data_IF_567579069221
#
_entry.id   IF_567579069221
#
_cell.length_a   1.000
_cell.length_b   1.000
_cell.length_c   1.000
_cell.angle_alpha   90.00
_cell.angle_beta   90.00
_cell.angle_gamma   90.00
#
_symmetry.space_group_name_H-M   'P 1'
#
loop_
_entity.id
_entity.type
_entity.pdbx_description
1 polymer ?
#
# COMPACT_ATOMS: atom_id res chain seq x y z
N UNK A 1 14.44 -14.09 8.67
CA UNK A 1 15.37 -14.93 7.56
C UNK A 1 16.68 -14.03 6.46
N UNK A 2 17.82 -13.83 6.84
CA UNK A 2 18.36 -12.73 6.03
C UNK A 2 18.38 -12.62 4.75
N UNK A 3 18.24 -13.98 4.10
CA UNK A 3 18.21 -14.08 2.53
C UNK A 3 16.64 -13.41 2.03
N UNK A 4 15.81 -12.91 2.65
CA UNK A 4 14.40 -12.31 2.15
C UNK A 4 14.75 -10.85 1.85
N UNK A 5 15.78 -10.11 2.29
CA UNK A 5 15.95 -8.80 2.82
C UNK A 5 16.35 -8.25 1.31
N UNK A 6 17.76 -8.67 1.12
CA UNK A 6 18.89 -8.08 0.20
C UNK A 6 17.63 -8.22 -1.64
N UNK A 7 16.67 -9.39 -1.80
CA UNK A 7 16.34 -9.45 -3.08
C UNK A 7 15.25 -7.99 -2.93
N UNK A 8 14.33 -7.88 -1.78
CA UNK A 8 13.16 -6.84 -1.82
C UNK A 8 13.92 -5.73 -2.32
N UNK A 9 15.21 -5.28 -0.90
CA UNK A 9 16.27 -3.90 -1.03
C UNK A 9 16.54 -3.68 -2.19
N UNK A 10 16.79 -4.33 -2.85
CA UNK A 10 17.37 -4.13 -4.77
C UNK A 10 16.34 -4.50 -5.99
N UNK A 11 15.03 -4.56 -5.29
CA UNK A 11 13.75 -4.51 -6.44
C UNK A 11 13.24 -3.18 -6.30
N UNK A 12 12.93 -2.84 -4.88
CA UNK A 12 12.15 -1.56 -4.38
C UNK A 12 13.54 -0.67 -4.77
N UNK A 13 15.15 -0.91 -4.48
CA UNK A 13 15.93 0.15 -5.12
C UNK A 13 15.54 0.66 -6.78
N UNK A 14 16.07 -0.42 -7.87
CA UNK A 14 15.45 -0.23 -9.14
C UNK A 14 13.97 0.50 -9.03
N UNK A 15 12.95 -0.25 -8.59
CA UNK A 15 11.73 0.75 -8.74
C UNK A 15 11.75 2.23 -8.18
N UNK A 16 12.61 2.65 -7.52
CA UNK A 16 12.32 4.08 -6.68
C UNK A 16 13.03 4.86 -8.32
N UNK A 17 14.27 4.27 -9.15
CA UNK A 17 14.93 5.08 -10.20
C UNK A 17 13.91 5.61 -11.61
N UNK A 18 12.85 5.04 -11.77
CA UNK A 18 12.00 5.59 -12.67
C UNK A 18 11.08 6.70 -12.30
N UNK A 19 11.01 6.86 -10.93
CA UNK A 19 10.09 7.77 -10.13
C UNK A 19 10.87 8.99 -10.05
N UNK A 20 12.68 8.88 -9.14
CA UNK A 20 13.66 9.62 -9.12
C UNK A 20 13.97 10.75 -10.75
N UNK A 21 14.12 9.73 -11.57
CA UNK A 21 14.64 10.63 -13.21
C UNK A 21 13.23 11.52 -13.21
N UNK A 22 12.15 10.64 -13.51
CA UNK A 22 10.89 11.96 -13.67
C UNK A 22 10.52 13.15 -13.23
N UNK A 23 10.66 12.72 -11.47
CA UNK A 23 10.26 14.10 -10.23
C UNK A 23 11.59 14.82 -10.55
N UNK A 24 12.34 14.92 -10.56
CA UNK A 24 13.64 15.34 -10.44
C UNK A 24 14.65 15.32 -11.24
N UNK A 25 15.08 14.58 -12.14
CA UNK A 25 15.90 14.52 -13.17
C UNK A 25 14.84 15.50 -14.41
N UNK A 26 14.57 14.76 -14.95
CA UNK A 26 14.23 15.74 -16.23
C UNK A 26 13.24 16.70 -16.78
N UNK A 27 12.45 17.25 -15.02
CA UNK A 27 11.63 18.50 -15.55
C UNK A 27 13.28 20.05 -15.38
N UNK A 28 14.20 19.64 -14.71
CA UNK A 28 15.65 20.12 -14.71
C UNK A 28 16.45 20.56 -15.82
N UNK A 29 16.43 19.19 -16.46
CA UNK A 29 16.97 18.45 -17.35
C UNK A 29 16.29 19.48 -18.88
N UNK A 30 14.92 19.23 -18.94
CA UNK A 30 13.97 20.02 -19.97
C UNK A 30 13.97 21.54 -20.00
N UNK A 31 14.48 21.99 -18.57
CA UNK A 31 14.41 23.38 -18.60
C UNK A 31 15.19 23.79 -18.81
N UNK A 32 16.62 23.45 -18.39
CA UNK A 32 18.10 23.44 -19.24
C UNK A 32 18.43 23.38 -20.39
N UNK A 33 17.54 22.49 -21.47
CA UNK A 33 17.86 22.32 -22.84
C UNK A 33 16.52 23.71 -23.40
N UNK A 34 15.94 24.45 -22.61
CA UNK A 34 14.99 25.38 -23.01
C UNK A 34 13.59 24.90 -23.26
N UNK A 35 13.44 23.85 -22.89
CA UNK A 35 11.67 23.56 -22.89
C UNK A 35 10.98 24.85 -21.81
N UNK A 36 9.94 24.86 -22.51
CA UNK A 36 8.76 26.07 -21.90
C UNK A 36 8.78 25.56 -20.60
N UNK A 37 7.94 26.33 -19.45
CA UNK A 37 6.97 25.47 -18.34
C UNK A 37 5.95 24.95 -18.59
N UNK A 38 5.00 25.55 -19.66
CA UNK A 38 4.07 24.55 -20.10
C UNK A 38 4.71 22.89 -20.83
N UNK A 39 5.59 22.75 -21.29
CA UNK A 39 5.97 21.53 -21.85
C UNK A 39 6.61 20.82 -21.00
N UNK A 40 6.63 21.41 -19.62
CA UNK A 40 7.61 20.51 -18.49
C UNK A 40 6.03 20.41 -17.69
N UNK A 41 5.19 21.09 -17.37
CA UNK A 41 4.21 21.20 -17.02
C UNK A 41 3.24 19.89 -17.31
N UNK A 42 3.22 19.79 -18.79
CA UNK A 42 2.14 18.95 -19.41
C UNK A 42 2.80 17.42 -18.97
N UNK A 43 4.50 17.44 -18.95
CA UNK A 43 4.88 16.46 -19.09
C UNK A 43 4.68 15.50 -17.65
N UNK A 44 3.68 16.46 -16.54
CA UNK A 44 3.43 15.73 -15.42
C UNK A 44 2.17 14.86 -15.78
N UNK A 45 1.73 14.69 -17.18
CA UNK A 45 0.48 13.98 -17.40
C UNK A 45 0.97 12.37 -17.39
N UNK A 46 2.11 12.60 -17.92
CA UNK A 46 2.86 11.24 -18.22
C UNK A 46 3.17 10.31 -16.76
N UNK A 47 2.66 10.79 -15.68
CA UNK A 47 2.36 10.40 -14.52
C UNK A 47 1.12 9.44 -13.99
N UNK A 48 0.08 9.70 -15.32
CA UNK A 48 -1.14 9.40 -15.19
C UNK A 48 -1.17 7.65 -15.16
N UNK A 49 -0.18 6.47 -15.54
CA UNK A 49 -0.33 5.57 -15.40
C UNK A 49 -0.07 5.18 -13.77
N UNK A 50 0.40 6.10 -12.77
CA UNK A 50 0.85 5.67 -11.33
C UNK A 50 -0.44 5.80 -10.38
N UNK A 51 -1.37 6.31 -11.11
CA UNK A 51 -3.09 6.79 -10.47
C UNK A 51 -4.07 5.32 -11.48
N UNK A 52 -3.63 5.07 -12.42
CA UNK A 52 -3.99 4.22 -13.31
C UNK A 52 -4.24 3.33 -12.76
N UNK A 53 -3.25 2.54 -11.81
CA UNK A 53 -2.35 1.42 -11.78
C UNK A 53 -3.51 0.54 -11.52
N UNK A 54 -4.36 0.70 -10.34
CA UNK A 54 -5.83 -0.04 -10.14
C UNK A 54 -6.61 -0.76 -11.23
N UNK A 55 -6.16 -0.03 -12.38
CA UNK A 55 -6.89 -0.52 -13.91
C UNK A 55 -6.37 -2.26 -14.36
N UNK A 56 -4.84 -2.30 -14.40
CA UNK A 56 -3.94 -3.36 -14.38
C UNK A 56 -3.74 -4.04 -13.21
N UNK A 57 -4.02 -3.55 -12.10
CA UNK A 57 -3.69 -4.58 -11.07
C UNK A 57 -4.38 -5.87 -10.99
N UNK A 58 -5.58 -6.20 -11.18
CA UNK A 58 -5.79 -7.23 -11.14
C UNK A 58 -5.31 -8.39 -12.30
N UNK A 59 -5.17 -7.80 -13.77
CA UNK A 59 -4.20 -8.36 -14.71
C UNK A 59 -2.80 -8.94 -14.49
N UNK A 60 -2.19 -7.94 -13.71
CA UNK A 60 -1.07 -8.40 -12.94
C UNK A 60 -0.80 -9.59 -11.66
N UNK A 61 -1.89 -9.35 -11.23
CA UNK A 61 -2.31 -9.96 -10.29
C UNK A 61 -2.73 -11.91 -10.75
N UNK A 62 -3.42 -11.88 -11.65
CA UNK A 62 -3.87 -13.31 -12.33
C UNK A 62 -3.15 -13.96 -13.23
N UNK A 63 -2.64 -13.87 -13.78
CA UNK A 63 -2.18 -14.05 -15.20
C UNK A 63 -1.56 -14.53 -15.31
N UNK A 64 0.17 -13.86 -14.74
CA UNK A 64 1.59 -14.44 -14.32
C UNK A 64 2.08 -14.57 -13.45
N UNK A 65 3.41 -15.05 -12.95
CA UNK A 65 3.57 -15.01 -11.75
C UNK A 65 4.22 -13.79 -11.26
N UNK A 66 4.52 -13.58 -10.01
CA UNK A 66 5.17 -12.27 -9.98
C UNK A 66 6.59 -11.73 -10.19
N UNK A 67 6.92 -12.99 -10.69
CA UNK A 67 8.30 -12.84 -11.30
C UNK A 67 8.47 -12.75 -12.60
N UNK A 68 7.69 -13.50 -13.22
CA UNK A 68 7.52 -13.38 -14.82
C UNK A 68 7.01 -11.86 -15.41
N UNK A 69 5.96 -11.16 -14.75
CA UNK A 69 5.58 -9.69 -14.56
C UNK A 69 6.47 -8.83 -13.92
N UNK A 70 7.18 -8.89 -13.08
CA UNK A 70 8.36 -8.39 -12.54
C UNK A 70 9.33 -8.20 -13.92
N UNK A 71 10.28 -9.81 -14.40
CA UNK A 71 11.35 -9.60 -15.28
C UNK A 71 10.46 -9.16 -16.82
N UNK A 72 9.11 -9.47 -17.09
CA UNK A 72 8.36 -8.39 -18.15
C UNK A 72 8.37 -7.00 -18.07
N UNK A 73 8.30 -6.59 -17.15
CA UNK A 73 8.11 -5.03 -17.06
C UNK A 73 9.83 -4.43 -17.06
N UNK A 74 10.45 -5.09 -16.37
CA UNK A 74 12.10 -4.38 -16.58
C UNK A 74 12.38 -4.64 -17.38
N UNK A 75 12.48 -5.66 -18.56
CA UNK A 75 13.05 -5.83 -19.80
C UNK A 75 12.00 -4.75 -20.80
N UNK A 76 10.73 -4.20 -20.38
CA UNK A 76 9.89 -3.06 -20.94
C UNK A 76 10.89 -2.03 -20.78
N UNK A 77 11.22 -1.60 -19.90
CA UNK A 77 11.98 -0.80 -18.92
C UNK A 77 13.06 -0.44 -19.27
N UNK A 78 14.07 -1.78 -20.02
CA UNK A 78 15.08 -1.73 -20.17
C UNK A 78 15.43 -1.51 -22.07
N UNK A 79 14.57 -1.84 -22.87
CA UNK A 79 14.08 -1.99 -24.22
C UNK A 79 13.60 0.23 -24.27
N UNK A 80 12.95 0.95 -23.06
CA UNK A 80 12.15 1.77 -23.15
C UNK A 80 13.66 2.58 -23.39
N UNK A 81 14.32 2.08 -22.28
CA UNK A 81 15.97 2.98 -21.99
C UNK A 81 16.36 3.24 -23.52
N UNK A 82 16.79 1.67 -23.81
CA UNK A 82 18.02 1.87 -25.41
C UNK A 82 17.25 3.06 -26.12
N UNK A 83 15.55 2.28 -26.90
CA UNK A 83 14.98 3.14 -27.79
C UNK A 83 15.07 5.29 -27.40
N UNK A 84 15.18 4.97 -25.66
CA UNK A 84 15.46 6.02 -25.33
C UNK A 84 16.90 7.62 -25.74
N UNK A 85 17.67 6.44 -25.51
CA UNK A 85 18.67 6.62 -26.06
C UNK A 85 19.42 7.87 -27.25
N UNK A 86 18.62 7.06 -27.77
CA UNK A 86 18.67 8.05 -29.55
C UNK A 86 17.77 9.04 -29.70
N UNK A 87 16.76 9.22 -28.68
CA UNK A 87 16.18 9.94 -28.68
C UNK A 87 16.15 11.40 -27.86
N UNK A 88 16.69 12.54 -28.89
CA UNK A 88 17.04 13.87 -27.76
C UNK A 88 15.97 14.31 -28.07
N UNK A 89 14.96 15.23 -26.59
CA UNK A 89 14.41 15.90 -26.47
C UNK A 89 13.88 17.18 -26.95
N UNK A 90 15.43 17.76 -27.52
CA UNK A 90 15.32 18.91 -28.10
C UNK A 90 14.76 19.22 -29.44
N UNK A 91 14.80 18.12 -30.30
CA UNK A 91 14.60 17.22 -31.41
C UNK A 91 13.17 16.75 -31.56
N UNK A 92 12.89 16.28 -30.63
CA UNK A 92 11.91 15.04 -31.05
C UNK A 92 10.80 14.75 -29.07
N UNK A 93 10.24 16.10 -28.71
CA UNK A 93 9.45 16.15 -27.10
C UNK A 93 8.62 15.32 -27.43
N UNK A 94 7.37 15.35 -28.57
CA UNK A 94 6.29 13.86 -28.47
C UNK A 94 7.33 12.51 -28.70
N UNK A 95 7.93 11.74 -29.34
CA UNK A 95 8.49 10.91 -29.14
C UNK A 95 9.30 10.30 -27.48
N UNK A 96 9.57 11.66 -26.53
CA UNK A 96 10.71 11.44 -25.79
C UNK A 96 9.02 11.29 -25.06
N UNK A 97 8.05 12.26 -25.05
CA UNK A 97 7.08 12.22 -24.00
C UNK A 97 6.63 10.70 -24.10
N UNK A 98 6.25 9.73 -25.26
CA UNK A 98 5.62 8.95 -25.03
C UNK A 98 6.44 7.54 -24.75
N UNK A 99 8.08 7.80 -24.91
CA UNK A 99 8.94 6.52 -24.48
C UNK A 99 8.30 6.87 -22.98
N UNK A 100 8.04 7.99 -22.60
CA UNK A 100 8.12 8.15 -20.71
C UNK A 100 6.89 7.95 -20.44
N UNK A 101 6.14 7.86 -21.17
CA UNK A 101 4.44 7.34 -21.12
C UNK A 101 4.89 5.84 -20.71
N UNK A 102 5.42 5.25 -22.08
CA UNK A 102 5.69 3.71 -21.43
C UNK A 102 6.42 3.35 -21.00
N UNK A 103 7.61 4.30 -20.04
CA UNK A 103 8.58 4.29 -18.82
C UNK A 103 7.65 3.95 -17.30
N UNK A 104 6.15 4.80 -17.65
CA UNK A 104 5.62 5.02 -16.62
C UNK A 104 4.67 3.73 -16.40
N UNK A 105 4.02 3.21 -17.42
CA UNK A 105 3.34 2.67 -17.80
C UNK A 105 3.75 0.99 -16.72
N UNK A 106 5.18 0.69 -17.61
CA UNK A 106 5.58 -0.36 -17.11
C UNK A 106 6.44 -0.31 -15.94
N UNK A 107 7.10 0.64 -15.14
CA UNK A 107 7.29 1.24 -13.62
C UNK A 107 5.98 0.71 -12.94
N UNK A 108 4.97 0.94 -13.57
CA UNK A 108 3.47 0.86 -12.22
C UNK A 108 3.47 -0.79 -12.39
N UNK A 109 3.45 -1.21 -13.55
CA UNK A 109 3.31 -2.84 -13.66
C UNK A 109 4.51 -3.44 -12.40
N UNK A 110 5.66 -2.55 -12.75
CA UNK A 110 6.96 -3.17 -12.07
C UNK A 110 6.85 -3.00 -10.27
N UNK A 111 6.13 -1.40 -9.98
CA UNK A 111 5.62 -1.82 -8.61
C UNK A 111 4.46 -2.65 -8.38
N UNK A 112 3.46 -2.81 -8.70
CA UNK A 112 2.27 -4.05 -8.56
C UNK A 112 3.13 -5.53 -8.13
N UNK A 113 4.40 -5.49 -9.18
CA UNK A 113 4.96 -7.31 -9.09
C UNK A 113 6.00 -7.31 -8.05
N UNK A 114 6.34 -6.04 -7.77
CA UNK A 114 7.49 -6.16 -6.40
C UNK A 114 6.41 -6.20 -5.25
N UNK A 115 5.26 -5.38 -5.05
CA UNK A 115 4.86 -5.43 -3.84
C UNK A 115 3.75 -6.92 -3.81
N UNK A 116 3.42 -7.21 -5.10
CA UNK A 116 3.56 -8.46 -5.28
C UNK A 116 4.18 -9.92 -4.34
N UNK A 117 5.30 -9.21 -4.66
CA UNK A 117 6.96 -10.70 -4.11
C UNK A 117 6.83 -10.35 -2.96
N UNK A 118 7.02 -8.73 -2.08
CA UNK A 118 6.63 -8.90 -1.00
C UNK A 118 5.84 -9.72 -0.37
N UNK A 119 4.77 -9.33 -0.54
CA UNK A 119 3.97 -9.73 0.35
C UNK A 119 3.92 -11.27 0.62
N UNK A 120 4.36 -12.09 -0.93
CA UNK A 120 4.56 -13.60 -0.81
C UNK A 120 5.80 -13.75 -0.43
N UNK A 121 6.95 -13.28 0.02
CA UNK A 121 8.44 -13.47 0.79
C UNK A 121 8.16 -13.50 2.17
N UNK A 122 7.48 -12.49 2.32
CA UNK A 122 7.53 -11.55 3.78
C UNK A 122 6.27 -12.32 5.06
N UNK A 123 7.08 -12.90 5.70
CA UNK A 123 6.38 -13.68 7.10
C UNK A 123 5.08 -12.71 7.97
N UNK A 124 4.45 -12.79 8.74
CA UNK A 124 3.42 -11.95 9.26
C UNK A 124 4.29 -10.98 9.94
N UNK A 125 5.29 -11.09 10.98
CA UNK A 125 5.95 -10.86 11.61
C UNK A 125 7.40 -9.52 11.00
N UNK A 126 7.60 -10.24 9.86
CA UNK A 126 8.79 -9.52 8.59
C UNK A 126 7.79 -8.38 8.06
N UNK A 127 6.59 -8.25 8.39
CA UNK A 127 6.38 -7.00 7.73
C UNK A 127 6.21 -5.33 7.25
N UNK A 128 6.70 -5.44 9.37
CA UNK A 128 7.05 -3.85 9.20
C UNK A 128 8.54 -4.17 8.63
N UNK A 129 9.34 -4.65 8.82
CA UNK A 129 10.59 -4.85 8.57
C UNK A 129 10.83 -4.47 6.71
N UNK A 130 9.48 -5.79 5.68
CA UNK A 130 10.05 -4.96 4.83
C UNK A 130 9.08 -3.38 4.09
N UNK A 131 8.47 -3.20 4.92
CA UNK A 131 7.86 -2.06 4.85
C UNK A 131 9.29 -0.58 4.66
N UNK A 132 9.76 -0.66 5.56
CA UNK A 132 10.93 0.27 6.17
C UNK A 132 12.41 -0.10 4.59
N UNK A 133 12.39 -1.61 4.60
CA UNK A 133 13.38 -1.75 3.52
C UNK A 133 12.44 -0.98 1.92
N UNK A 134 11.42 -1.63 2.08
CA UNK A 134 10.73 -0.90 0.81
C UNK A 134 10.87 1.06 0.70
N UNK A 135 10.36 1.47 1.60
CA UNK A 135 10.63 2.83 1.63
C UNK A 135 11.88 3.74 1.57
N UNK A 136 12.95 3.24 2.34
CA UNK A 136 14.75 3.35 2.24
C UNK A 136 14.96 2.82 1.02
N UNK A 137 14.96 1.69 0.47
CA UNK A 137 15.15 1.16 -0.80
C UNK A 137 14.96 2.98 -1.97
N UNK A 138 13.41 2.34 -2.25
CA UNK A 138 12.68 3.35 -2.88
C UNK A 138 13.12 4.50 -3.09
N UNK A 139 13.84 5.42 -1.92
CA UNK A 139 13.91 6.46 -1.78
C UNK A 139 15.35 6.83 -2.08
N UNK A 140 16.04 5.49 -1.84
CA UNK A 140 17.55 5.35 -2.43
C UNK A 140 17.61 5.63 -3.81
N UNK A 141 16.87 4.77 -4.54
CA UNK A 141 17.05 4.70 -6.18
C UNK A 141 16.82 5.87 -6.82
N UNK A 142 15.54 6.61 -6.14
CA UNK A 142 14.94 8.14 -6.44
C UNK A 142 15.91 9.21 -6.51
N UNK A 143 16.26 8.96 -5.83
CA UNK A 143 17.75 10.24 -5.27
C UNK A 143 18.68 9.60 -6.00
N UNK A 144 19.74 8.07 -6.43
CA UNK A 144 20.26 8.35 -6.91
C UNK A 144 20.00 8.61 -9.01
N UNK A 145 19.02 8.50 -8.94
CA UNK A 145 17.98 8.21 -10.55
C UNK A 145 17.86 10.11 -10.53
N UNK A 146 17.46 10.43 -10.01
CA UNK A 146 17.32 12.00 -9.59
C UNK A 146 18.60 12.76 -9.68
N UNK A 147 19.10 13.34 -8.47
CA UNK A 147 19.78 14.54 -8.46
C UNK A 147 21.18 13.57 -9.04
N UNK A 148 21.76 12.14 -8.67
CA UNK A 148 22.62 11.08 -9.12
C UNK A 148 23.11 11.68 -10.57
N UNK A 149 21.99 11.30 -11.41
CA UNK A 149 21.96 10.82 -12.57
C UNK A 149 21.98 12.86 -13.32
N UNK A 150 21.27 13.45 -12.60
CA UNK A 150 21.46 14.67 -13.08
C UNK A 150 22.65 15.43 -12.89
N UNK A 151 23.73 14.96 -11.87
CA UNK A 151 25.09 15.48 -11.54
C UNK A 151 25.91 14.68 -13.08
N UNK A 152 25.59 13.35 -13.27
CA UNK A 152 26.33 12.75 -14.52
C UNK A 152 25.80 13.71 -15.61
N UNK A 153 24.66 13.99 -16.00
CA UNK A 153 23.97 14.17 -17.17
C UNK A 153 25.29 15.22 -18.36
N UNK A 154 25.77 15.81 -17.31
CA UNK A 154 26.49 17.20 -17.93
C UNK A 154 27.73 16.28 -18.41
N UNK A 155 28.17 15.43 -18.16
CA UNK A 155 29.33 14.70 -18.33
C UNK A 155 29.09 13.30 -19.23
N UNK A 156 27.78 12.91 -19.23
CA UNK A 156 27.48 11.64 -20.10
C UNK A 156 26.48 12.23 -21.08
N UNK A 157 25.93 13.43 -21.03
CA UNK A 157 24.86 13.06 -22.18
C UNK A 157 23.63 12.23 -22.37
N UNK A 158 22.63 13.03 -22.35
CA UNK A 158 21.48 11.97 -22.64
C UNK A 158 21.54 10.29 -23.02
N UNK A 159 22.00 10.49 -24.00
CA UNK A 159 22.25 9.29 -24.64
C UNK A 159 22.78 7.76 -23.75
N UNK A 160 23.69 8.85 -23.43
CA UNK A 160 24.58 7.75 -22.03
C UNK A 160 24.27 7.05 -21.10
N UNK A 161 23.22 8.50 -21.05
CA UNK A 161 22.98 8.16 -19.05
C UNK A 161 21.69 7.29 -19.40
N UNK A 162 21.02 7.41 -21.01
CA UNK A 162 19.63 6.22 -20.82
C UNK A 162 20.12 4.77 -21.33
N UNK A 163 21.72 4.54 -21.53
CA UNK A 163 22.38 3.58 -21.84
C UNK A 163 22.89 2.70 -20.49
N UNK A 164 23.02 3.57 -19.75
CA UNK A 164 23.88 3.33 -18.59
C UNK A 164 22.25 3.00 -17.79
N UNK A 165 21.36 3.46 -17.53
CA UNK A 165 19.78 3.26 -16.68
C UNK A 165 19.49 1.51 -17.59
N UNK A 166 19.68 1.51 -18.58
CA UNK A 166 19.50 0.37 -19.38
C UNK A 166 20.30 -0.79 -18.87
N UNK A 167 21.22 -1.03 -18.44
CA UNK A 167 22.58 -1.61 -18.03
C UNK A 167 21.90 -2.00 -16.48
N UNK A 168 21.55 -0.77 -15.69
CA UNK A 168 21.24 -1.00 -14.35
C UNK A 168 19.65 -2.31 -14.49
N UNK A 169 19.05 -1.48 -15.37
CA UNK A 169 17.91 -3.15 -15.55
C UNK A 169 18.26 -4.52 -16.17
N UNK A 170 18.92 -3.89 -16.95
CA UNK A 170 20.07 -5.16 -17.32
C UNK A 170 20.21 -6.54 -15.90
N UNK A 171 21.12 -5.96 -15.06
CA UNK A 171 22.07 -6.05 -13.77
C UNK A 171 20.85 -6.82 -13.19
N UNK A 172 19.44 -6.16 -12.77
CA UNK A 172 18.18 -6.20 -12.63
C UNK A 172 17.57 -7.34 -12.97
N UNK A 173 17.17 -7.25 -14.41
CA UNK A 173 16.77 -8.78 -14.50
C UNK A 173 17.75 -9.49 -14.51
N UNK A 174 19.04 -9.71 -14.90
CA UNK A 174 19.89 -10.62 -14.82
C UNK A 174 19.85 -11.60 -12.95
N UNK A 175 19.79 -10.82 -12.12
CA UNK A 175 19.84 -11.06 -10.74
C UNK A 175 18.51 -11.76 -10.13
N UNK A 176 17.39 -11.20 -10.61
CA UNK A 176 16.15 -11.17 -10.53
C UNK A 176 15.33 -12.72 -10.99
N UNK A 177 16.26 -13.01 -12.15
CA UNK A 177 16.43 -14.72 -12.86
C UNK A 177 17.52 -15.09 -12.45
N UNK A 178 18.24 -14.82 -12.00
CA UNK A 178 19.31 -15.71 -10.82
C UNK A 178 18.62 -16.24 -9.38
N UNK A 179 18.01 -15.25 -8.61
CA UNK A 179 17.39 -15.56 -7.79
C UNK A 179 16.48 -16.59 -7.12
N UNK A 180 16.81 -17.76 -6.64
CA UNK A 180 16.35 -18.60 -5.88
C UNK A 180 14.75 -18.50 -5.29
N UNK A 181 15.25 -17.17 -4.53
CA UNK A 181 13.61 -17.31 -3.43
C UNK A 181 12.49 -16.64 -4.23
N UNK A 182 12.75 -15.75 -5.56
CA UNK A 182 11.82 -15.45 -6.47
C UNK A 182 11.27 -16.13 -7.59
N UNK A 183 11.96 -17.92 -7.81
CA UNK A 183 11.58 -18.78 -8.52
C UNK A 183 10.03 -19.84 -8.33
N UNK A 184 9.73 -19.69 -6.37
CA UNK A 184 8.85 -20.23 -5.26
C UNK A 184 7.42 -19.26 -5.68
N UNK A 185 7.45 -17.78 -6.27
CA UNK A 185 6.25 -16.96 -6.11
C UNK A 185 5.19 -17.34 -7.48
N UNK A 186 4.19 -17.82 -6.24
CA UNK A 186 2.51 -18.32 -7.03
C UNK A 186 1.98 -17.11 -7.89
N UNK A 187 1.20 -17.54 -8.79
CA UNK A 187 0.28 -16.64 -9.26
C UNK A 187 -0.75 -16.43 -8.23
N UNK A 188 -1.03 -15.58 -7.88
CA UNK A 188 -2.25 -15.21 -6.53
C UNK A 188 -3.63 -16.18 -6.57
N UNK A 189 -3.98 -16.86 -7.41
CA UNK A 189 -4.81 -17.36 -7.86
C UNK A 189 -4.65 -19.05 -7.56
N UNK A 190 -4.83 -19.65 -6.43
CA UNK A 190 -5.33 -21.07 -6.49
C UNK A 190 -6.10 -21.41 -7.53
N UNK A 191 -5.33 -23.05 -8.14
CA UNK A 191 -6.01 -23.59 -9.39
C UNK A 191 -7.46 -24.15 -9.03
N UNK A 192 -8.08 -23.45 -8.05
CA UNK A 192 -9.40 -24.04 -7.94
C UNK A 192 -10.30 -23.32 -9.05
N UNK A 193 -10.29 -21.91 -9.09
CA UNK A 193 -11.24 -20.71 -9.65
C UNK A 193 -10.92 -20.82 -11.46
N UNK A 194 -10.20 -22.20 -12.07
CA UNK A 194 -10.16 -22.09 -13.76
C UNK A 194 -11.26 -22.22 -14.31
N UNK A 195 -12.26 -21.80 -13.92
CA UNK A 195 -13.81 -22.18 -14.65
C UNK A 195 -14.85 -20.61 -14.69
N UNK A 196 -14.42 -19.65 -14.37
CA UNK A 196 -14.85 -18.57 -14.33
C UNK A 196 -13.95 -17.41 -15.26
N UNK A 197 -14.29 -17.57 -16.79
CA UNK A 197 -13.69 -16.27 -17.25
C UNK A 197 -13.90 -14.86 -16.64
N UNK A 198 -13.50 -14.72 -15.07
CA UNK A 198 -14.28 -13.34 -14.90
C UNK A 198 -13.81 -12.48 -15.68
N UNK A 199 -14.79 -11.91 -16.17
CA UNK A 199 -14.50 -10.63 -16.91
C UNK A 199 -14.26 -9.65 -16.18
N UNK A 200 -12.81 -8.61 -16.87
CA UNK A 200 -12.62 -8.02 -15.41
C UNK A 200 -13.24 -6.31 -15.39
N UNK A 201 -14.20 -6.98 -14.95
CA UNK A 201 -15.34 -6.07 -14.48
C UNK A 201 -14.92 -5.41 -13.49
N UNK A 202 -13.80 -4.12 -13.10
CA UNK A 202 -12.82 -3.24 -12.65
C UNK A 202 -14.03 -2.66 -11.15
N UNK A 203 -15.24 -2.48 -11.78
CA UNK A 203 -16.86 -1.78 -10.96
C UNK A 203 -17.41 -3.40 -10.17
N UNK A 204 -16.90 -4.53 -10.28
CA UNK A 204 -16.57 -5.35 -9.28
C UNK A 204 -16.34 -6.10 -8.48
N UNK A 205 -15.01 -5.99 -8.65
CA UNK A 205 -13.32 -5.44 -8.35
C UNK A 205 -13.95 -4.88 -6.91
N UNK A 206 -14.11 -3.62 -7.41
CA UNK A 206 -13.98 -2.48 -6.61
C UNK A 206 -15.10 -2.40 -5.52
N UNK A 207 -16.29 -2.92 -5.92
CA UNK A 207 -17.24 -3.26 -4.63
C UNK A 207 -17.15 -4.08 -3.91
N UNK A 208 -16.30 -5.31 -4.37
CA UNK A 208 -15.48 -6.76 -3.39
C UNK A 208 -14.57 -5.96 -2.56
N UNK A 209 -14.00 -4.80 -2.59
CA UNK A 209 -12.85 -4.52 -2.01
C UNK A 209 -14.14 -3.49 -1.06
N UNK A 210 -14.62 -2.65 -1.73
CA UNK A 210 -15.40 -1.92 -0.85
C UNK A 210 -16.55 -2.43 0.28
N UNK A 211 -16.52 -3.86 0.20
CA UNK A 211 -17.15 -4.88 0.83
C UNK A 211 -16.78 -5.13 2.18
N UNK A 212 -15.30 -4.70 1.97
CA UNK A 212 -14.51 -5.52 3.30
C UNK A 212 -14.75 -4.59 3.99
N UNK A 213 -14.98 -4.84 5.44
CA UNK A 213 -15.14 -4.00 6.70
C UNK A 213 -13.73 -3.26 6.93
N UNK A 214 -14.11 -1.71 7.49
CA UNK A 214 -12.63 -0.81 7.74
C UNK A 214 -12.00 -0.19 6.11
N UNK A 215 -12.56 -1.04 5.34
CA UNK A 215 -11.92 -0.54 4.08
C UNK A 215 -12.37 0.55 3.37
N UNK A 216 -13.49 1.05 3.19
CA UNK A 216 -13.83 2.18 2.82
C UNK A 216 -13.57 3.83 3.76
N UNK A 217 -13.12 3.14 5.49
CA UNK A 217 -13.21 4.45 5.88
C UNK A 217 -11.20 4.80 5.84
N UNK A 218 -10.70 3.13 6.12
CA UNK A 218 -9.41 3.44 5.48
C UNK A 218 -8.83 4.62 4.03
N UNK A 219 -9.85 3.94 2.86
CA UNK A 219 -9.58 4.45 1.98
C UNK A 219 -9.66 6.31 2.45
N UNK A 220 -10.80 6.13 2.61
CA UNK A 220 -10.97 7.74 3.15
C UNK A 220 -9.55 8.61 4.03
N UNK A 221 -9.17 7.72 5.02
CA UNK A 221 -8.51 8.44 6.16
C UNK A 221 -6.87 8.50 4.60
N UNK A 222 -6.81 7.65 4.55
CA UNK A 222 -5.65 7.79 3.28
C UNK A 222 -5.62 9.05 2.17
N UNK A 223 -6.49 8.78 1.67
CA UNK A 223 -7.03 10.52 0.55
C UNK A 223 -6.81 11.41 1.27
N UNK A 224 -7.82 11.91 2.27
CA UNK A 224 -7.56 12.80 3.12
C UNK A 224 -5.91 13.31 3.55
N UNK A 225 -5.13 12.13 4.18
CA UNK A 225 -4.20 12.19 4.66
C UNK A 225 -3.25 12.56 3.33
N UNK A 226 -2.99 11.94 2.45
CA UNK A 226 -2.52 12.20 1.18
C UNK A 226 -2.49 13.75 0.28
N UNK A 227 -3.58 13.90 0.62
CA UNK A 227 -4.02 15.15 -0.38
C UNK A 227 -3.50 16.65 0.83
N UNK A 228 -3.97 16.27 2.22
CA UNK A 228 -3.11 17.47 2.74
C UNK A 228 -1.37 16.94 2.63
N UNK A 229 -0.99 15.82 3.20
CA UNK A 229 0.51 16.11 2.59
C UNK A 229 1.36 16.33 1.06
N UNK A 230 0.58 15.76 -0.08
CA UNK A 230 0.84 16.23 -1.12
C UNK A 230 0.42 18.31 -1.07
N UNK A 231 -0.01 18.77 -0.55
CA UNK A 231 -0.66 20.16 -0.87
C UNK A 231 0.23 20.75 0.39
N UNK A 232 0.59 20.60 1.16
CA UNK A 232 1.60 20.71 2.29
C UNK A 232 3.30 20.68 1.63
N UNK A 233 3.55 19.66 1.16
CA UNK A 233 4.69 19.67 0.76
C UNK A 233 5.23 20.47 -1.07
N UNK A 234 4.20 20.69 -1.60
CA UNK A 234 4.20 21.87 -2.60
C UNK A 234 4.27 22.92 -2.23
N UNK A 235 3.45 23.63 -1.52
CA UNK A 235 3.16 24.70 -1.11
C UNK A 235 3.82 25.14 0.01
N UNK A 236 4.49 25.15 1.25
CA UNK A 236 4.93 24.87 1.53
C UNK A 236 6.67 25.92 1.43
N UNK A 237 7.02 24.86 0.80
CA UNK A 237 8.39 25.70 0.36
C UNK A 237 8.57 26.80 -0.64
N UNK A 238 7.65 27.15 -1.34
CA UNK A 238 6.94 28.29 -1.80
C UNK A 238 6.66 29.42 -1.10
N UNK A 239 5.85 29.05 -0.16
CA UNK A 239 5.35 30.22 1.03
C UNK A 239 6.89 30.56 1.50
N UNK A 240 7.64 29.81 2.46
CA UNK A 240 8.96 29.94 2.57
C UNK A 240 10.25 30.69 1.93
N UNK A 241 9.78 30.84 0.02
CA UNK A 241 10.90 31.40 -0.56
C UNK A 241 10.70 32.63 -0.57
N UNK A 242 9.03 33.10 -0.62
CA UNK A 242 8.29 34.00 -0.73
C UNK A 242 8.67 35.32 0.75
N UNK A 243 8.88 34.55 1.53
CA UNK A 243 9.39 34.91 2.67
C UNK A 243 11.09 35.56 3.27
N UNK A 244 11.39 34.84 1.57
CA UNK A 244 13.11 35.56 1.75
C UNK A 244 13.94 34.36 2.43
N UNK A 245 13.50 32.89 2.62
CA UNK A 245 14.30 31.81 2.99
C UNK A 245 15.37 31.75 1.20
N UNK A 246 16.72 31.41 1.96
CA UNK A 246 17.19 30.99 0.19
C UNK A 246 17.12 29.73 -0.62
N UNK A 247 17.26 29.64 -1.92
CA UNK A 247 17.34 28.19 -2.50
C UNK A 247 17.71 27.46 -2.18
N UNK A 248 18.94 27.24 -1.53
CA UNK A 248 19.83 26.70 -0.89
C UNK A 248 19.23 26.13 0.61
N UNK A 249 18.89 26.94 1.38
CA UNK A 249 18.39 26.30 2.56
C UNK A 249 16.99 25.73 2.38
N UNK A 250 16.24 26.28 1.13
CA UNK A 250 14.84 25.26 1.19
C UNK A 250 15.36 23.98 0.66
N UNK A 251 16.46 23.76 -0.31
CA UNK A 251 16.75 22.66 -1.07
C UNK A 251 17.13 21.62 0.06
N UNK A 252 17.92 21.97 1.65
CA UNK A 252 18.61 21.51 2.47
C UNK A 252 17.63 20.85 3.49
N UNK A 253 16.40 21.93 3.82
CA UNK A 253 14.83 21.33 4.32
C UNK A 253 14.07 20.28 3.81
N UNK A 254 13.67 20.69 2.21
CA UNK A 254 13.02 19.72 1.38
C UNK A 254 13.42 18.61 0.92
N UNK A 255 14.79 18.97 1.03
CA UNK A 255 15.76 17.64 0.54
C UNK A 255 16.14 16.90 1.61
N UNK A 256 17.70 16.93 1.86
CA UNK A 256 17.95 16.04 3.12
C UNK A 256 17.36 15.78 4.54
N UNK A 257 16.93 17.45 4.86
CA UNK A 257 16.23 16.87 6.42
C UNK A 257 14.79 16.07 5.87
N UNK A 258 14.32 16.44 4.87
CA UNK A 258 12.59 15.60 5.01
C UNK A 258 12.89 14.52 4.61
N UNK A 259 14.04 13.68 3.79
CA UNK A 259 14.31 12.85 3.78
C UNK A 259 15.01 12.04 4.70
N UNK A 260 15.23 12.15 5.53
CA UNK A 260 16.06 11.76 6.92
C UNK A 260 14.64 11.55 7.51
N UNK A 261 13.75 12.52 8.37
CA UNK A 261 12.94 12.52 8.86
C UNK A 261 11.88 11.06 8.58
N UNK A 262 11.73 11.33 6.72
CA UNK A 262 10.88 9.85 6.34
C UNK A 262 11.51 8.84 6.58
N UNK A 263 12.52 8.64 6.59
CA UNK A 263 13.98 7.69 6.70
C UNK A 263 13.64 7.06 8.39
N UNK A 264 13.63 8.02 9.33
CA UNK A 264 13.46 7.70 10.43
C UNK A 264 12.32 7.07 10.96
N UNK A 265 11.30 7.84 10.19
CA UNK A 265 9.73 8.09 10.51
C UNK A 265 9.39 6.17 10.39
N UNK A 266 9.44 6.14 9.65
CA UNK A 266 8.79 4.50 8.82
C UNK A 266 9.95 3.65 9.25
N UNK A 267 10.62 3.88 9.76
CA UNK A 267 12.06 2.84 10.58
C UNK A 267 11.49 2.54 11.77
N UNK A 268 11.02 3.86 12.61
CA UNK A 268 10.03 4.12 13.34
C UNK A 268 9.16 3.03 13.83
N UNK A 269 7.63 3.24 13.08
CA UNK A 269 6.78 2.81 12.23
C UNK A 269 6.50 1.24 12.29
N UNK A 270 7.84 0.73 11.26
CA UNK A 270 8.28 -0.51 10.93
C UNK A 270 8.25 -1.01 12.01
N UNK A 271 9.42 -0.50 13.26
CA UNK A 271 9.89 -1.33 14.47
C UNK A 271 8.54 -1.46 15.66
N UNK A 272 7.48 -0.18 15.64
CA UNK A 272 6.51 -0.23 16.46
C UNK A 272 5.74 -1.07 15.81
N UNK A 273 5.27 -1.25 14.52
CA UNK A 273 4.16 -2.63 14.03
C UNK A 273 4.58 -3.81 14.18
N UNK A 274 5.48 -3.96 14.10
CA UNK A 274 6.37 -5.42 14.76
C UNK A 274 6.30 -6.06 15.75
N UNK A 275 6.33 -4.98 16.69
CA UNK A 275 6.38 -5.02 18.31
C UNK A 275 4.77 -5.50 18.55
N UNK A 276 3.95 -4.66 18.08
CA UNK A 276 2.17 -4.78 18.94
C UNK A 276 1.68 -5.83 18.03
N UNK A 277 2.30 -6.61 16.78
CA UNK A 277 1.81 -7.70 15.72
C UNK A 277 2.19 -8.70 16.40
N UNK A 278 3.39 -9.16 17.29
CA UNK A 278 3.43 -9.86 18.09
C UNK A 278 2.78 -10.19 18.94
N UNK A 279 1.94 -9.36 19.65
CA UNK A 279 1.17 -9.46 20.93
C UNK A 279 -0.23 -9.99 20.20
N UNK A 280 -0.66 -9.54 19.00
CA UNK A 280 -1.92 -10.03 18.41
C UNK A 280 -2.05 -11.57 18.36
N UNK A 281 -3.23 -11.63 18.57
CA UNK A 281 -3.35 -13.68 18.22
C UNK A 281 -3.36 -13.61 16.42
N UNK A 282 -3.21 -14.76 16.36
CA UNK A 282 -3.12 -15.31 14.63
C UNK A 282 -4.25 -15.24 14.15
N UNK A 283 -4.76 -14.41 13.03
CA UNK A 283 -6.35 -14.10 12.69
C UNK A 283 -5.63 -15.37 11.61
N UNK A 284 -6.51 -16.39 12.25
CA UNK A 284 -6.78 -17.71 11.40
C UNK A 284 -7.28 -17.48 9.98
N UNK A 285 -6.59 -17.61 8.74
CA UNK A 285 -7.37 -17.83 7.72
C UNK A 285 -8.28 -19.00 7.47
N UNK A 286 -9.40 -18.68 8.17
CA UNK A 286 -10.26 -20.10 8.02
C UNK A 286 -11.77 -19.92 8.25
N UNK A 287 -11.99 -18.60 8.22
CA UNK A 287 -13.96 -18.44 8.30
C UNK A 287 -14.28 -18.58 6.79
N UNK A 288 -14.77 -19.39 6.51
CA UNK A 288 -15.44 -19.58 5.50
C UNK A 288 -16.69 -19.24 5.98
N UNK A 289 -17.41 -18.27 5.76
CA UNK A 289 -18.99 -18.09 5.46
C UNK A 289 -19.12 -18.80 4.77
N UNK A 290 -20.19 -20.14 5.32
CA UNK A 290 -21.23 -20.70 4.21
C UNK A 290 -21.88 -19.92 3.21
N UNK A 291 -22.04 -19.91 2.43
CA UNK A 291 -23.54 -19.04 0.89
C UNK A 291 -24.80 -19.62 2.18
N UNK A 292 -25.10 -18.16 2.53
CA UNK A 292 -26.55 -18.21 3.20
C UNK A 292 -27.35 -18.91 1.98
N UNK A 293 -27.32 -20.50 1.72
CA UNK A 293 -28.54 -20.92 1.05
C UNK A 293 -29.71 -20.87 2.25
N UNK A 294 -30.97 -20.18 1.57
CA UNK A 294 -32.27 -20.22 2.21
C UNK A 294 -33.01 -21.82 1.39
N UNK A 295 -33.36 -22.80 2.62
CA UNK A 295 -34.20 -23.56 2.33
C UNK A 295 -34.19 -24.30 4.11
N UNK A 296 -35.70 -23.62 4.37
CA UNK A 296 -36.29 -24.60 5.68
C UNK A 296 -36.33 -26.14 5.77
N UNK A 297 -35.86 -26.50 6.96
CA UNK A 297 -36.85 -27.63 7.02
C UNK A 297 -36.15 -28.26 8.93
N UNK A 298 -37.34 -28.19 9.70
CA UNK A 298 -37.28 -28.82 10.81
C UNK A 298 -36.75 -29.92 10.91
N UNK A 299 -36.83 -30.51 12.21
CA UNK A 299 -37.72 -31.02 12.74
C UNK A 299 -37.14 -31.33 14.02
N UNK A 300 -38.19 -31.59 14.93
CA UNK A 300 -38.38 -31.25 16.71
C UNK A 300 -37.84 -32.19 17.28
N UNK A 301 -37.64 -32.36 18.09
CA UNK A 301 -38.28 -33.52 19.61
C UNK A 301 -37.46 -34.43 19.42
N UNK A 302 -35.78 -34.62 20.50
CA UNK A 302 -35.78 -35.78 21.43
C UNK A 302 -34.71 -35.90 22.59
N UNK A 303 -35.19 -35.18 23.59
CA UNK A 303 -34.55 -36.08 25.04
C UNK A 303 -32.63 -35.61 25.00
N UNK A 304 -32.05 -35.68 25.92
CA UNK A 304 -31.36 -36.49 27.08
C UNK A 304 -30.44 -35.24 27.69
N UNK A 305 -30.06 -34.81 28.56
CA UNK A 305 -29.50 -34.68 29.46
C UNK A 305 -28.19 -34.27 29.39
N UNK A 306 -27.08 -33.81 29.53
CA UNK A 306 -25.62 -33.72 29.87
C UNK A 306 -25.05 -32.35 29.89
N UNK A 307 -25.08 -31.48 30.72
CA UNK A 307 -24.25 -30.39 31.65
C UNK A 307 -23.08 -30.72 31.78
N UNK A 308 -22.43 -30.03 30.54
CA UNK A 308 -20.97 -29.48 30.62
C UNK A 308 -20.46 -28.61 30.31
N UNK A 309 -20.66 -27.50 31.50
CA UNK A 309 -20.00 -25.88 31.71
C UNK A 309 -18.84 -25.40 30.71
N UNK A 310 -19.47 -24.13 29.60
CA UNK A 310 -18.71 -23.85 29.06
C UNK A 310 -17.82 -22.35 29.58
N UNK A 311 -17.48 -22.18 30.86
CA UNK A 311 -16.64 -21.00 30.98
C UNK A 311 -16.41 -19.86 30.02
N UNK A 312 -17.03 -19.08 29.84
CA UNK A 312 -16.88 -17.28 29.20
C UNK A 312 -15.26 -16.75 29.75
N UNK A 313 -14.33 -16.54 29.18
CA UNK A 313 -13.18 -15.62 29.89
C UNK A 313 -13.96 -14.21 28.92
N UNK A 314 -14.79 -13.50 29.46
CA UNK A 314 -14.88 -12.60 28.72
C UNK A 314 -14.06 -11.18 29.69
N UNK A 315 -12.49 -11.25 29.71
CA UNK A 315 -11.70 -10.00 29.76
C UNK A 315 -11.02 -9.92 29.06
N UNK A 316 -11.39 -8.24 28.04
CA UNK A 316 -9.97 -8.23 26.86
C UNK A 316 -10.34 -7.32 26.24
N UNK A 317 -11.61 -7.14 26.02
CA UNK A 317 -11.76 -6.18 24.70
C UNK A 317 -11.53 -4.37 24.97
N UNK A 318 -10.27 -4.07 25.59
CA UNK A 318 -10.32 -2.48 26.23
C UNK A 318 -8.55 -2.49 24.81
N UNK A 319 -8.91 -2.84 23.30
CA UNK A 319 -7.69 -2.39 22.52
C UNK A 319 -8.22 -1.26 20.77
N UNK A 320 -7.53 -0.52 20.87
CA UNK A 320 -7.33 0.47 19.74
C UNK A 320 -8.29 2.02 20.42
N UNK A 321 -9.73 1.62 20.47
CA UNK A 321 -10.27 2.97 20.78
C UNK A 321 -10.11 3.85 22.14
N UNK A 322 -9.25 2.50 23.40
CA UNK A 322 -9.35 3.66 24.43
C UNK A 322 -7.54 4.21 24.27
N UNK A 323 -6.95 3.57 23.76
CA UNK A 323 -5.67 3.70 23.27
C UNK A 323 -5.64 5.69 22.30
N UNK A 324 -6.31 5.61 21.55
CA UNK A 324 -6.80 6.86 20.88
C UNK A 324 -7.00 8.14 21.89
N UNK A 325 -7.63 7.63 22.69
CA UNK A 325 -8.83 9.02 23.61
C UNK A 325 -7.35 9.31 24.63
N UNK A 326 -6.33 8.30 25.30
CA UNK A 326 -5.37 8.93 26.20
C UNK A 326 -4.53 9.61 25.23
N UNK A 327 -3.93 9.12 23.98
CA UNK A 327 -2.39 10.19 22.98
C UNK A 327 -3.70 11.25 22.74
N UNK A 328 -4.98 12.05 22.45
CA UNK A 328 -5.10 13.13 22.30
C UNK A 328 -5.86 14.28 22.94
N UNK A 329 -5.79 13.54 24.28
CA UNK A 329 -6.21 14.64 26.05
C UNK A 329 -7.66 14.62 25.39
N UNK A 330 -8.57 14.39 24.59
CA UNK A 330 -9.89 14.78 24.62
C UNK A 330 -10.77 14.07 26.04
N UNK A 331 -11.65 14.84 26.53
CA UNK A 331 -13.08 14.05 27.73
C UNK A 331 -13.71 13.12 26.67
N UNK A 332 -14.01 12.26 27.86
CA UNK A 332 -14.62 10.67 27.45
C UNK A 332 -15.89 10.97 26.70
N UNK A 333 -16.52 10.03 25.75
CA UNK A 333 -17.88 10.66 24.95
C UNK A 333 -18.70 10.07 25.97
N UNK A 334 -19.64 10.58 26.38
CA UNK A 334 -20.84 10.58 27.10
C UNK A 334 -21.23 9.13 26.71
N UNK A 335 -21.90 8.11 27.53
CA UNK A 335 -22.07 6.96 27.90
C UNK A 335 -23.44 6.44 26.71
N UNK A 336 -23.85 7.38 26.08
CA UNK A 336 -25.22 7.11 25.06
C UNK A 336 -24.51 6.74 23.68
N UNK A 337 -22.89 6.66 23.43
CA UNK A 337 -22.09 6.30 21.93
C UNK A 337 -22.25 5.13 22.41
N UNK A 338 -21.91 4.30 23.72
CA UNK A 338 -22.02 2.81 23.51
C UNK A 338 -22.93 2.04 23.46
N UNK A 339 -24.21 2.17 23.37
CA UNK A 339 -25.51 1.50 23.12
C UNK A 339 -25.90 1.13 21.52
N UNK A 340 -25.15 2.17 20.39
CA UNK A 340 -25.52 1.76 18.92
C UNK A 340 -24.31 0.70 18.11
N UNK A 341 -23.02 0.53 19.06
CA UNK A 341 -22.24 -0.44 18.63
C UNK A 341 -22.55 -1.79 19.48
N UNK A 342 -23.37 -1.81 20.02
CA UNK A 342 -24.03 -3.15 20.80
C UNK A 342 -24.92 -4.38 19.98
N UNK A 343 -25.20 -3.66 19.06
CA UNK A 343 -26.61 -3.84 18.79
C UNK A 343 -27.13 -4.54 17.13
N UNK A 344 -25.16 -4.49 16.95
CA UNK A 344 -24.66 -5.08 15.38
C UNK A 344 -25.04 -6.85 15.32
N UNK A 345 -24.99 -8.04 16.59
CA UNK A 345 -24.79 -8.88 16.41
C UNK A 345 -25.86 -9.86 17.06
N UNK A 346 -27.45 -10.06 16.42
CA UNK A 346 -28.16 -11.20 16.92
C UNK A 346 -29.38 -10.78 17.32
N UNK A 347 -30.64 -10.02 16.92
CA UNK A 347 -31.35 -10.24 17.89
C UNK A 347 -32.99 -10.56 17.74
N UNK A 348 -33.25 -11.46 17.13
CA UNK A 348 -34.49 -12.07 16.59
C UNK A 348 -35.36 -11.53 17.53
N UNK A 349 -36.63 -11.01 17.12
CA UNK A 349 -37.77 -10.66 17.87
C UNK A 349 -38.05 -12.39 19.30
N UNK A 350 -38.09 -12.01 20.41
CA UNK A 350 -38.66 -12.68 21.23
C UNK A 350 -39.25 -11.80 22.06
N UNK A 351 -40.29 -10.82 22.36
CA UNK A 351 -41.50 -10.53 23.04
C UNK A 351 -41.69 -11.56 24.28
N UNK A 352 -41.35 -11.45 25.54
CA UNK A 352 -41.78 -11.96 26.45
C UNK A 352 -42.10 -11.41 27.51
N UNK A 353 -43.11 -10.73 27.95
CA UNK A 353 -43.39 -10.23 28.76
C UNK A 353 -43.79 -11.02 30.57
N UNK A 354 -43.03 -10.81 30.98
CA UNK A 354 -42.51 -11.98 32.42
C UNK A 354 -43.22 -10.39 33.76
N UNK A 355 -44.36 -10.49 33.97
CA UNK A 355 -45.10 -9.72 35.27
C UNK A 355 -43.93 -10.02 36.55
N UNK A 356 -43.75 -9.16 37.26
CA UNK A 356 -43.56 -8.93 38.46
C UNK A 356 -43.62 -9.54 39.69
N UNK A 357 -43.66 -10.73 40.17
CA UNK A 357 -44.54 -10.38 42.02
C UNK A 357 -43.57 -10.38 42.55
N UNK A 358 -43.59 -9.60 43.85
CA UNK A 358 -42.49 -9.09 44.78
C UNK A 358 -42.31 -10.61 45.98
N UNK A 359 -41.20 -10.59 46.81
CA UNK A 359 -40.81 -11.93 47.25
C UNK A 359 -41.67 -11.89 48.91
N UNK A 360 -42.20 -12.71 49.46
CA UNK A 360 -42.68 -12.84 51.51
C UNK A 360 -41.80 -12.64 52.03
N UNK A 361 -42.19 -11.27 53.18
CA UNK A 361 -41.73 -11.29 54.60
C UNK A 361 -42.55 -11.91 55.38
N UNK A 362 -42.10 -13.03 56.81
CA UNK A 362 -42.50 -13.52 57.10
C UNK A 362 -42.90 -12.47 58.66
N UNK A 363 -43.84 -13.25 59.55
CA UNK A 363 -44.18 -13.05 60.92
C UNK A 363 -44.60 -12.23 61.39
N UNK A 364 -45.94 -12.27 62.01
CA UNK A 364 -45.85 -11.96 63.66
C UNK A 364 -47.13 -10.78 64.54
N UNK A 365 -47.51 -11.59 64.63
CA UNK A 365 -48.42 -10.99 65.60
C UNK A 365 -49.48 -10.04 66.04
N UNK A 366 -50.79 -10.04 66.61
CA UNK A 366 -50.87 -9.13 67.77
C UNK A 366 -52.23 -8.19 67.90
N UNK A 367 -53.62 -8.56 68.31
CA UNK A 367 -54.78 -7.57 68.29
C UNK A 367 -55.55 -7.27 67.29
#
# INVERSE_FOLDING_TARGET
DSGQILPLWLLYFVQGMPYGLQSSLLPIYFRSVGLSFTRIGLAKVLYLPWILKVLWAPLVDQYLTKRSWLLLSMSGLLAACLAGASLTPEIHFLPVAAMLLLMNLLASVQDIAVDGVAVQLLGQEEVGHGNTIQVVAYKMGSVVAGGGFLTLMNRLGWGCLFVFLAAIYLLAILYAWGAPELRGTRPSTSQESCARTRTLNLWWILRELLSVPDTPWTIGFVLLYKLGEQGATTMFPLFLLDHGFSSQQLGLWTGLVAVAFSIVGSSLGGHLLSKQRAEAPPISPGVCLPPAGHSLQFPGSAGGAGQAGVQHPCRGARGLAGLWCQLLHLPPPLPRLCAVCALGTAGQEVTGRHHLTPPPALAGAEN
#
